data_IF_752457479529
#
_entry.id   IF_752457479529
#
_cell.length_a   1.000
_cell.length_b   1.000
_cell.length_c   1.000
_cell.angle_alpha   90.00
_cell.angle_beta   90.00
_cell.angle_gamma   90.00
#
_symmetry.space_group_name_H-M   'P 1'
#
loop_
_entity.id
_entity.type
_entity.pdbx_description
1 polymer ?
#
# COMPACT_ATOMS: atom_id res chain seq x y z
N UNK A 1 -63.79 -138.12 -72.17
CA UNK A 1 -62.31 -138.87 -71.20
C UNK A 1 -60.88 -138.02 -71.71
N UNK A 2 -60.72 -136.89 -71.54
CA UNK A 2 -59.28 -136.72 -71.36
C UNK A 2 -58.48 -135.43 -71.85
N UNK A 3 -59.69 -134.08 -71.35
CA UNK A 3 -59.57 -133.13 -71.10
C UNK A 3 -58.95 -132.47 -70.21
N UNK A 4 -59.46 -133.06 -69.21
CA UNK A 4 -59.01 -132.44 -67.55
C UNK A 4 -57.83 -132.74 -66.52
N UNK A 5 -57.08 -134.28 -67.35
CA UNK A 5 -55.94 -134.08 -66.95
C UNK A 5 -54.98 -133.65 -67.23
N UNK A 6 -54.61 -132.83 -68.29
CA UNK A 6 -53.60 -131.67 -68.63
C UNK A 6 -53.24 -130.82 -67.96
N UNK A 7 -54.95 -130.07 -66.95
CA UNK A 7 -55.40 -128.74 -66.52
C UNK A 7 -54.72 -128.53 -65.26
N UNK A 8 -54.65 -130.24 -64.63
CA UNK A 8 -54.62 -129.62 -62.99
C UNK A 8 -53.43 -130.04 -63.13
N UNK A 9 -52.19 -130.50 -63.58
CA UNK A 9 -50.62 -129.74 -63.10
C UNK A 9 -50.60 -128.53 -63.76
N UNK A 10 -50.91 -127.72 -65.08
CA UNK A 10 -50.88 -126.47 -64.94
C UNK A 10 -51.11 -125.46 -64.15
N UNK A 11 -52.44 -125.97 -63.33
CA UNK A 11 -53.24 -125.27 -62.31
C UNK A 11 -52.10 -125.13 -61.01
N UNK A 12 -51.31 -126.50 -60.65
CA UNK A 12 -50.78 -126.50 -59.39
C UNK A 12 -49.41 -125.97 -59.80
N UNK A 13 -49.14 -125.70 -60.79
CA UNK A 13 -47.72 -124.92 -61.64
C UNK A 13 -47.89 -123.60 -61.37
N UNK A 14 -49.03 -123.11 -61.54
CA UNK A 14 -49.29 -122.04 -61.43
C UNK A 14 -49.54 -121.41 -60.13
N UNK A 15 -50.43 -122.06 -59.21
CA UNK A 15 -50.58 -121.77 -57.51
C UNK A 15 -49.23 -121.61 -57.02
N UNK A 16 -48.07 -122.76 -57.52
CA UNK A 16 -46.77 -123.00 -56.84
C UNK A 16 -46.41 -121.76 -56.77
N UNK A 17 -46.26 -121.29 -58.33
CA UNK A 17 -45.43 -119.92 -58.70
C UNK A 17 -45.78 -118.69 -58.04
N UNK A 18 -47.57 -118.27 -57.59
CA UNK A 18 -47.99 -117.77 -56.98
C UNK A 18 -47.63 -117.75 -55.90
N UNK A 19 -47.60 -118.93 -55.60
CA UNK A 19 -47.46 -118.77 -53.75
C UNK A 19 -45.94 -118.46 -53.49
N UNK A 20 -44.77 -118.72 -54.48
CA UNK A 20 -43.63 -118.53 -54.50
C UNK A 20 -43.08 -117.05 -54.79
N UNK A 21 -44.41 -116.57 -55.52
CA UNK A 21 -44.17 -114.71 -55.56
C UNK A 21 -44.12 -114.09 -54.73
N UNK A 22 -45.50 -114.34 -54.00
CA UNK A 22 -45.87 -113.58 -53.10
C UNK A 22 -44.99 -114.19 -51.68
N UNK A 23 -44.37 -115.05 -51.53
CA UNK A 23 -43.48 -115.37 -50.42
C UNK A 23 -42.06 -114.72 -50.29
N UNK A 24 -41.59 -114.49 -51.70
CA UNK A 24 -40.33 -114.01 -51.65
C UNK A 24 -40.50 -112.30 -51.66
N UNK A 25 -41.81 -112.00 -51.78
CA UNK A 25 -42.25 -110.61 -52.18
C UNK A 25 -42.09 -110.11 -50.93
N UNK A 26 -43.03 -110.85 -49.41
CA UNK A 26 -42.74 -110.80 -48.11
C UNK A 26 -41.38 -110.42 -47.31
N UNK A 27 -41.13 -111.92 -48.26
CA UNK A 27 -39.39 -111.79 -47.23
C UNK A 27 -38.56 -110.61 -47.78
N UNK A 28 -38.59 -109.98 -48.65
CA UNK A 28 -37.51 -108.87 -49.33
C UNK A 28 -38.52 -107.73 -48.90
N UNK A 29 -39.70 -107.36 -48.52
CA UNK A 29 -40.33 -106.17 -48.14
C UNK A 29 -40.24 -106.45 -45.81
N UNK A 30 -39.81 -107.74 -45.88
CA UNK A 30 -39.65 -107.76 -44.08
C UNK A 30 -38.16 -107.07 -44.03
N UNK A 31 -37.50 -107.44 -44.64
CA UNK A 31 -36.38 -107.26 -44.22
C UNK A 31 -35.63 -105.69 -44.84
N UNK A 32 -36.22 -105.42 -45.78
CA UNK A 32 -35.84 -103.75 -45.64
C UNK A 32 -36.86 -102.89 -45.00
N UNK A 33 -38.15 -103.55 -44.58
CA UNK A 33 -39.02 -102.89 -43.63
C UNK A 33 -38.56 -102.85 -41.84
N UNK A 34 -37.68 -103.95 -41.89
CA UNK A 34 -37.10 -104.09 -40.08
C UNK A 34 -35.73 -103.38 -39.87
N UNK A 35 -35.02 -103.29 -41.23
CA UNK A 35 -33.50 -102.33 -41.77
C UNK A 35 -34.15 -100.85 -41.40
N UNK A 36 -34.89 -100.72 -41.74
CA UNK A 36 -35.70 -99.11 -42.36
C UNK A 36 -35.90 -98.57 -40.83
N UNK A 37 -36.75 -99.46 -40.06
CA UNK A 37 -37.39 -99.47 -39.02
C UNK A 37 -36.15 -98.88 -37.73
N UNK A 38 -35.26 -99.67 -38.06
CA UNK A 38 -33.96 -99.94 -36.60
C UNK A 38 -33.21 -98.49 -36.91
N UNK A 39 -33.08 -98.10 -38.26
CA UNK A 39 -32.12 -97.07 -38.80
C UNK A 39 -32.97 -95.82 -38.51
N UNK A 40 -34.50 -95.72 -38.25
CA UNK A 40 -35.24 -94.43 -37.76
C UNK A 40 -35.29 -94.71 -36.26
N UNK A 41 -35.10 -95.77 -35.42
CA UNK A 41 -35.02 -96.03 -34.06
C UNK A 41 -33.73 -94.97 -33.63
N UNK A 42 -32.51 -95.76 -34.39
CA UNK A 42 -31.38 -95.00 -33.64
C UNK A 42 -30.59 -93.32 -34.10
N UNK A 43 -32.10 -92.94 -35.45
CA UNK A 43 -31.89 -91.55 -35.56
C UNK A 43 -32.42 -90.61 -34.54
N UNK A 44 -34.11 -91.27 -34.49
CA UNK A 44 -34.78 -90.56 -33.06
C UNK A 44 -34.07 -90.37 -31.94
N UNK A 45 -33.40 -91.64 -31.38
CA UNK A 45 -32.59 -91.51 -30.34
C UNK A 45 -31.20 -90.22 -30.45
N UNK A 46 -30.48 -90.24 -31.71
CA UNK A 46 -29.77 -89.42 -31.70
C UNK A 46 -30.14 -87.77 -31.46
N UNK A 47 -31.28 -87.67 -32.44
CA UNK A 47 -32.17 -86.35 -32.25
C UNK A 47 -32.61 -86.06 -30.76
N UNK A 48 -33.00 -87.23 -30.07
CA UNK A 48 -33.31 -86.90 -28.77
C UNK A 48 -32.37 -86.44 -27.86
N UNK A 49 -30.88 -87.00 -27.83
CA UNK A 49 -29.71 -86.64 -27.53
C UNK A 49 -29.73 -85.58 -27.78
N UNK A 50 -29.27 -84.56 -29.29
CA UNK A 50 -28.95 -83.47 -29.46
C UNK A 50 -30.32 -82.46 -28.90
N UNK A 51 -31.32 -83.07 -28.28
CA UNK A 51 -32.29 -82.03 -27.63
C UNK A 51 -32.05 -81.74 -26.60
N UNK A 52 -31.63 -82.96 -25.77
CA UNK A 52 -31.35 -82.98 -24.42
C UNK A 52 -29.90 -81.65 -24.03
N UNK A 53 -29.11 -82.20 -25.31
CA UNK A 53 -27.80 -81.41 -25.00
C UNK A 53 -28.16 -80.01 -25.39
N UNK A 54 -29.26 -79.65 -26.11
CA UNK A 54 -29.44 -78.05 -26.69
C UNK A 54 -30.28 -77.57 -25.13
N UNK A 55 -31.34 -78.53 -24.83
CA UNK A 55 -31.95 -77.70 -23.58
C UNK A 55 -30.78 -77.64 -22.17
N UNK A 56 -29.97 -78.48 -22.02
CA UNK A 56 -28.86 -77.98 -20.96
C UNK A 56 -28.11 -76.97 -21.34
N UNK A 57 -28.09 -76.65 -22.83
CA UNK A 57 -27.03 -75.16 -22.99
C UNK A 57 -28.08 -74.33 -23.01
N UNK A 58 -29.14 -74.13 -23.22
CA UNK A 58 -29.89 -73.18 -23.37
C UNK A 58 -29.95 -72.76 -21.49
N UNK A 59 -30.66 -73.90 -20.78
CA UNK A 59 -30.79 -73.77 -19.36
C UNK A 59 -29.44 -73.07 -19.08
N UNK A 60 -28.11 -73.38 -18.94
CA UNK A 60 -27.15 -73.01 -18.55
C UNK A 60 -27.45 -70.94 -19.03
N UNK A 61 -27.47 -70.77 -20.56
CA UNK A 61 -27.20 -69.60 -21.09
C UNK A 61 -28.64 -68.73 -20.68
N UNK A 62 -29.47 -69.07 -20.36
CA UNK A 62 -30.57 -68.38 -18.99
C UNK A 62 -30.11 -68.25 -18.08
N UNK A 63 -29.55 -69.50 -17.57
CA UNK A 63 -28.80 -68.54 -15.67
C UNK A 63 -28.11 -67.53 -15.77
N UNK A 64 -27.15 -68.00 -16.97
CA UNK A 64 -25.93 -67.03 -17.02
C UNK A 64 -26.62 -65.75 -17.66
N UNK A 65 -27.21 -65.52 -18.36
CA UNK A 65 -28.18 -64.30 -18.61
C UNK A 65 -28.54 -63.39 -17.58
N UNK A 66 -29.50 -64.67 -16.57
CA UNK A 66 -30.36 -63.88 -15.53
C UNK A 66 -29.04 -63.34 -14.58
N UNK A 67 -28.00 -63.92 -14.47
CA UNK A 67 -26.55 -63.33 -13.51
C UNK A 67 -26.09 -62.32 -13.84
N UNK A 68 -26.48 -62.15 -15.16
CA UNK A 68 -25.34 -60.83 -15.75
C UNK A 68 -26.77 -59.44 -15.82
N UNK A 69 -27.66 -60.04 -16.06
CA UNK A 69 -29.05 -58.70 -15.66
C UNK A 69 -29.02 -58.21 -14.08
N UNK A 70 -28.91 -59.15 -13.20
CA UNK A 70 -28.55 -58.53 -11.90
C UNK A 70 -27.37 -58.10 -11.42
N UNK A 71 -26.16 -58.17 -11.73
CA UNK A 71 -25.00 -57.33 -12.12
C UNK A 71 -25.55 -56.40 -13.05
N UNK A 72 -26.27 -56.19 -14.01
CA UNK A 72 -26.10 -54.54 -14.37
C UNK A 72 -27.27 -54.02 -13.62
N UNK A 73 -28.11 -54.28 -13.23
CA UNK A 73 -29.01 -53.87 -11.79
C UNK A 73 -28.30 -53.39 -11.40
N UNK A 74 -27.58 -53.93 -9.77
CA UNK A 74 -26.45 -53.63 -9.30
C UNK A 74 -25.73 -52.38 -9.76
N UNK A 75 -24.82 -52.09 -10.96
CA UNK A 75 -24.38 -51.37 -11.48
C UNK A 75 -25.33 -50.39 -11.86
N UNK A 76 -26.70 -50.01 -11.94
CA UNK A 76 -27.00 -49.42 -12.49
C UNK A 76 -27.77 -48.57 -11.14
N UNK A 77 -28.06 -49.42 -10.24
CA UNK A 77 -28.29 -48.73 -8.53
C UNK A 77 -26.98 -47.76 -8.30
N UNK A 78 -26.11 -48.26 -7.87
CA UNK A 78 -24.57 -48.05 -7.78
C UNK A 78 -24.58 -46.21 -8.62
N UNK A 79 -24.61 -46.54 -10.31
CA UNK A 79 -24.42 -44.92 -11.00
C UNK A 79 -25.23 -43.98 -10.65
N UNK A 80 -26.90 -44.66 -10.58
CA UNK A 80 -27.41 -43.87 -9.96
C UNK A 80 -27.21 -43.17 -8.45
N UNK A 81 -26.89 -43.71 -7.49
CA UNK A 81 -26.60 -43.00 -6.28
C UNK A 81 -25.02 -42.32 -6.39
N UNK A 82 -24.19 -42.66 -6.91
CA UNK A 82 -23.17 -41.71 -7.63
C UNK A 82 -23.31 -40.32 -8.44
N UNK A 83 -24.49 -41.00 -9.71
CA UNK A 83 -25.05 -39.54 -10.06
C UNK A 83 -25.66 -38.31 -9.16
N UNK A 84 -26.61 -39.07 -8.04
CA UNK A 84 -27.16 -38.02 -6.75
C UNK A 84 -26.27 -37.13 -5.90
N UNK A 85 -25.06 -38.77 -5.80
CA UNK A 85 -23.83 -37.86 -5.16
C UNK A 85 -22.79 -36.08 -5.76
N UNK A 86 -23.18 -37.04 -6.78
CA UNK A 86 -22.67 -35.45 -8.08
C UNK A 86 -23.30 -34.78 -8.13
N UNK A 87 -24.72 -34.81 -7.84
CA UNK A 87 -25.76 -33.29 -8.08
C UNK A 87 -25.11 -32.73 -6.92
N UNK A 88 -26.00 -33.66 -5.65
CA UNK A 88 -25.68 -33.09 -4.31
C UNK A 88 -24.43 -32.17 -4.39
N UNK A 89 -22.98 -32.61 -4.21
CA UNK A 89 -21.95 -31.81 -4.78
C UNK A 89 -21.50 -31.05 -5.05
N UNK A 90 -22.33 -30.99 -6.44
CA UNK A 90 -22.29 -29.99 -7.15
C UNK A 90 -23.02 -28.79 -6.86
N UNK A 91 -24.36 -28.51 -6.18
CA UNK A 91 -25.23 -27.91 -5.32
C UNK A 91 -24.00 -27.17 -4.51
N UNK A 92 -23.57 -28.13 -3.43
CA UNK A 92 -22.91 -27.55 -2.46
C UNK A 92 -21.74 -26.71 -2.73
N UNK A 93 -21.16 -27.19 -3.95
CA UNK A 93 -20.28 -26.25 -4.44
C UNK A 93 -20.49 -24.60 -4.64
N UNK A 94 -21.68 -24.85 -5.50
CA UNK A 94 -22.10 -23.53 -6.46
C UNK A 94 -23.00 -22.63 -4.80
N UNK A 95 -23.14 -22.91 -3.83
CA UNK A 95 -23.73 -22.73 -2.85
C UNK A 95 -22.11 -21.62 -1.71
N UNK A 96 -21.26 -22.71 -1.85
CA UNK A 96 -20.18 -22.45 -0.85
C UNK A 96 -19.58 -20.98 -1.92
N UNK A 97 -19.04 -21.04 -3.28
CA UNK A 97 -18.79 -19.95 -4.18
C UNK A 97 -19.23 -18.92 -4.10
N UNK A 98 -20.57 -18.64 -4.14
CA UNK A 98 -21.78 -17.82 -3.58
C UNK A 98 -21.00 -16.93 -2.46
N UNK A 99 -21.12 -18.10 -1.07
CA UNK A 99 -20.59 -17.57 0.00
C UNK A 99 -19.36 -16.90 -0.31
N UNK A 100 -18.03 -17.48 -0.55
CA UNK A 100 -17.11 -16.77 -1.05
C UNK A 100 -16.79 -15.89 -1.52
N UNK A 101 -17.72 -15.58 -2.53
CA UNK A 101 -18.08 -14.11 -3.62
C UNK A 101 -18.34 -13.04 -2.90
N UNK A 102 -19.65 -13.28 -2.38
CA UNK A 102 -20.32 -12.63 -1.08
C UNK A 102 -19.36 -11.84 0.20
N UNK A 103 -18.63 -13.01 0.90
CA UNK A 103 -17.48 -12.79 2.12
C UNK A 103 -16.86 -11.53 1.21
N UNK A 104 -16.11 -12.53 0.05
CA UNK A 104 -14.82 -10.81 0.11
C UNK A 104 -15.16 -9.85 -0.62
N UNK A 105 -16.40 -9.70 -1.39
CA UNK A 105 -16.91 -8.48 -2.17
C UNK A 105 -17.36 -7.63 -0.80
N UNK A 106 -17.76 -8.20 0.53
CA UNK A 106 -18.01 -7.33 1.62
C UNK A 106 -16.59 -7.29 2.36
N UNK A 107 -15.73 -8.01 2.09
CA UNK A 107 -14.55 -8.07 3.27
C UNK A 107 -13.92 -6.93 2.29
N UNK A 108 -13.74 -6.61 1.05
CA UNK A 108 -12.96 -5.24 0.10
C UNK A 108 -13.67 -3.88 -0.05
N UNK A 109 -15.33 -4.26 0.20
CA UNK A 109 -15.88 -2.52 0.67
C UNK A 109 -15.53 -2.38 1.51
N UNK A 110 -15.78 -3.04 3.13
CA UNK A 110 -15.30 -2.91 4.35
C UNK A 110 -13.83 -2.14 4.38
N UNK A 111 -12.76 -3.02 3.83
CA UNK A 111 -11.59 -2.65 3.97
C UNK A 111 -11.09 -0.95 3.45
N UNK A 112 -11.94 -0.93 1.85
CA UNK A 112 -11.64 0.43 0.95
C UNK A 112 -12.55 1.43 1.93
N UNK A 113 -13.42 1.19 2.50
CA UNK A 113 -14.42 2.60 3.38
C UNK A 113 -13.43 3.01 4.86
N UNK A 114 -12.85 1.46 5.39
CA UNK A 114 -12.11 1.97 6.69
C UNK A 114 -10.62 2.61 6.53
N UNK A 115 -10.12 2.15 5.06
CA UNK A 115 -8.53 2.32 4.53
C UNK A 115 -8.67 4.62 4.01
N UNK A 116 -10.67 4.70 2.99
CA UNK A 116 -10.30 5.85 2.51
C UNK A 116 -10.97 6.87 4.06
N UNK A 117 -11.85 6.04 4.70
CA UNK A 117 -11.88 7.24 6.73
C UNK A 117 -10.83 7.57 6.91
N UNK A 118 -9.45 6.45 6.89
CA UNK A 118 -8.44 6.39 7.61
C UNK A 118 -7.74 7.91 6.92
N UNK A 119 -7.40 7.69 5.63
CA UNK A 119 -7.06 9.00 4.94
C UNK A 119 -7.25 10.13 4.65
N UNK A 120 -9.05 9.88 4.85
CA UNK A 120 -9.42 11.41 5.16
C UNK A 120 -9.45 11.87 6.24
N UNK A 121 -9.22 11.38 7.47
CA UNK A 121 -8.95 11.50 9.09
C UNK A 121 -7.37 12.27 8.97
N UNK A 122 -6.77 11.66 8.23
CA UNK A 122 -5.35 12.09 8.04
C UNK A 122 -5.06 13.17 7.18
N UNK A 123 -5.73 13.58 6.47
CA UNK A 123 -5.87 14.88 5.21
C UNK A 123 -6.17 15.54 6.30
N UNK A 124 -7.63 15.96 6.72
CA UNK A 124 -7.93 17.01 7.72
C UNK A 124 -7.21 17.05 8.85
N UNK A 125 -6.49 16.48 9.68
CA UNK A 125 -5.02 16.25 10.46
C UNK A 125 -4.23 17.30 9.68
N UNK A 126 -3.79 16.74 8.73
CA UNK A 126 -2.70 17.58 8.16
C UNK A 126 -3.03 18.98 7.67
N UNK A 127 -4.30 19.04 7.13
CA UNK A 127 -5.10 20.44 6.57
C UNK A 127 -4.76 21.55 8.10
N UNK A 128 -5.21 21.27 8.75
CA UNK A 128 -5.02 22.03 10.46
C UNK A 128 -3.76 21.94 10.72
N UNK A 129 -2.94 21.19 10.53
CA UNK A 129 -1.35 21.08 11.24
C UNK A 129 -0.45 22.19 10.34
N UNK A 130 -1.22 22.04 8.72
CA UNK A 130 -0.77 23.13 7.73
C UNK A 130 -1.29 24.35 8.06
N UNK A 131 -2.41 24.58 8.44
CA UNK A 131 -2.77 26.00 8.82
C UNK A 131 -2.23 26.60 9.51
N UNK A 132 -2.07 25.62 10.58
CA UNK A 132 -1.08 26.34 11.71
C UNK A 132 0.29 26.77 11.72
N UNK A 133 1.09 26.24 10.92
CA UNK A 133 2.57 25.99 10.38
C UNK A 133 2.43 27.46 9.46
N UNK A 134 1.51 27.63 8.38
CA UNK A 134 1.41 29.04 7.88
C UNK A 134 1.16 30.27 8.68
N UNK A 135 0.61 29.88 9.25
CA UNK A 135 0.19 30.90 10.52
C UNK A 135 1.59 31.35 11.40
N UNK A 136 2.36 30.63 11.81
CA UNK A 136 3.70 30.56 12.51
C UNK A 136 4.46 31.43 11.35
N UNK A 137 4.53 30.63 10.40
CA UNK A 137 5.52 31.15 8.97
C UNK A 137 5.09 32.74 8.95
N UNK A 138 3.97 33.45 8.75
CA UNK A 138 3.69 34.79 8.87
C UNK A 138 3.92 35.12 9.50
N UNK A 139 3.51 35.19 10.74
CA UNK A 139 4.09 35.86 12.00
C UNK A 139 5.58 35.74 12.40
N UNK A 140 6.39 35.06 12.14
CA UNK A 140 7.82 35.09 11.96
C UNK A 140 8.12 36.02 10.73
N UNK A 141 8.01 35.94 10.00
CA UNK A 141 7.79 36.63 8.83
C UNK A 141 7.60 38.50 9.03
N UNK A 142 6.60 38.39 8.93
CA UNK A 142 6.06 40.32 10.07
C UNK A 142 7.12 40.62 11.14
N UNK A 143 7.68 39.44 11.86
CA UNK A 143 8.18 40.20 12.73
C UNK A 143 9.90 40.45 12.51
N UNK A 144 10.47 39.46 11.19
CA UNK A 144 11.38 39.87 11.20
C UNK A 144 11.60 40.83 10.09
N UNK A 145 10.65 41.70 9.56
CA UNK A 145 10.13 42.86 8.74
C UNK A 145 10.28 43.53 9.62
N UNK A 146 9.30 43.75 11.15
CA UNK A 146 9.63 44.56 11.48
C UNK A 146 11.28 44.92 12.16
N UNK A 147 11.64 44.08 12.74
CA UNK A 147 13.01 43.84 12.87
C UNK A 147 14.07 44.73 11.74
N UNK A 148 13.60 44.46 10.67
CA UNK A 148 14.18 44.96 9.04
C UNK A 148 14.06 46.54 9.35
N UNK A 149 13.07 46.91 9.39
CA UNK A 149 12.85 48.43 9.71
C UNK A 149 13.38 48.86 10.88
N UNK A 150 13.59 48.38 11.60
CA UNK A 150 14.05 48.84 13.04
C UNK A 150 16.00 48.60 12.73
N UNK A 151 16.15 47.96 11.88
CA UNK A 151 18.09 48.01 11.64
C UNK A 151 18.01 49.10 10.73
N UNK A 152 17.34 49.55 9.92
CA UNK A 152 17.63 50.34 8.62
C UNK A 152 17.50 51.69 9.44
N UNK A 153 16.26 52.10 10.28
CA UNK A 153 15.82 53.04 10.96
C UNK A 153 17.85 53.90 11.69
N UNK A 154 18.04 52.35 12.68
CA UNK A 154 19.21 52.89 13.45
C UNK A 154 20.68 52.86 12.51
N UNK A 155 20.72 52.19 11.08
CA UNK A 155 21.78 52.52 10.41
C UNK A 155 21.76 53.93 9.95
N UNK A 156 20.60 54.33 9.65
CA UNK A 156 20.52 56.11 9.18
C UNK A 156 21.10 56.69 10.55
N UNK A 157 20.37 56.38 11.73
CA UNK A 157 21.12 57.13 13.46
C UNK A 157 22.49 57.06 12.78
N UNK A 158 22.94 55.83 12.76
CA UNK A 158 24.86 56.07 13.10
C UNK A 158 25.29 56.60 11.67
N UNK A 159 25.01 56.54 10.41
CA UNK A 159 25.44 57.66 9.65
C UNK A 159 25.04 58.64 10.20
N UNK A 160 24.23 59.34 10.58
CA UNK A 160 24.44 60.83 10.93
C UNK A 160 24.91 61.01 12.19
N UNK A 161 25.02 60.06 13.17
CA UNK A 161 26.19 59.96 14.23
C UNK A 161 27.58 60.33 13.70
N UNK A 162 28.35 59.22 13.22
CA UNK A 162 29.65 59.46 12.40
C UNK A 162 29.55 61.16 11.42
N UNK A 163 28.95 61.80 11.03
CA UNK A 163 29.09 62.88 10.35
C UNK A 163 29.04 64.02 11.05
N UNK A 164 28.16 63.74 12.19
CA UNK A 164 28.13 64.66 13.26
C UNK A 164 29.72 64.85 14.19
N UNK A 165 29.72 63.44 13.95
CA UNK A 165 31.97 63.12 14.94
C UNK A 165 32.23 63.94 14.21
N UNK A 166 32.64 63.53 12.80
CA UNK A 166 33.37 64.14 12.10
C UNK A 166 33.20 65.74 12.23
N UNK A 167 32.51 65.88 11.96
CA UNK A 167 31.98 67.78 12.30
C UNK A 167 32.75 68.36 13.39
N UNK A 168 32.22 67.42 14.65
CA UNK A 168 32.47 68.11 15.85
C UNK A 168 34.21 67.84 15.75
N UNK A 169 34.99 66.78 15.32
CA UNK A 169 36.63 66.81 15.18
C UNK A 169 37.48 67.94 14.84
N UNK A 170 36.48 68.20 13.38
CA UNK A 170 37.10 69.61 12.59
C UNK A 170 36.91 71.04 13.23
N UNK A 171 35.83 71.11 13.84
CA UNK A 171 35.87 72.13 14.45
C UNK A 171 36.65 72.62 15.75
N UNK A 172 36.45 71.18 16.54
CA UNK A 172 37.43 71.06 17.98
C UNK A 172 39.20 71.22 17.18
N UNK A 173 39.42 70.67 16.17
CA UNK A 173 40.59 71.16 15.77
C UNK A 173 40.53 72.34 15.23
N UNK A 174 39.94 73.29 14.74
CA UNK A 174 39.70 74.65 14.22
C UNK A 174 40.22 75.32 15.34
N UNK A 175 39.18 75.67 16.46
CA UNK A 175 39.33 76.13 17.60
C UNK A 175 40.61 75.84 18.68
N UNK A 176 41.21 74.35 17.92
CA UNK A 176 42.73 74.25 18.91
C UNK A 176 43.51 75.44 18.08
N UNK A 177 43.43 75.49 16.48
CA UNK A 177 44.23 76.11 16.34
C UNK A 177 44.08 77.67 16.27
N UNK A 178 42.97 78.28 16.40
CA UNK A 178 42.75 79.07 17.00
C UNK A 178 42.92 79.83 18.25
N UNK A 179 43.14 78.87 19.15
CA UNK A 179 43.28 79.27 20.63
C UNK A 179 45.09 78.75 20.94
N UNK A 180 45.52 78.22 19.81
CA UNK A 180 46.96 78.42 19.67
C UNK A 180 47.02 79.46 19.04
N UNK A 181 46.68 80.22 18.13
CA UNK A 181 47.00 81.42 17.41
C UNK A 181 46.49 82.96 18.51
N UNK A 182 45.76 82.61 19.39
CA UNK A 182 45.33 83.80 20.42
C UNK A 182 46.85 83.98 21.35
N UNK A 183 46.87 82.14 21.62
CA UNK A 183 48.08 82.49 23.11
C UNK A 183 49.28 82.86 22.19
N UNK A 184 49.71 82.35 21.03
CA UNK A 184 51.25 83.09 20.36
C UNK A 184 50.41 85.06 20.43
N UNK A 185 49.89 85.31 20.10
CA UNK A 185 49.45 86.89 19.91
C UNK A 185 49.28 87.16 21.65
N UNK A 186 48.80 86.99 22.33
CA UNK A 186 48.82 87.17 23.73
C UNK A 186 50.40 86.81 24.32
N UNK A 187 51.15 85.83 23.97
CA UNK A 187 52.38 85.83 24.36
C UNK A 187 53.39 86.92 23.68
N UNK A 188 52.71 87.39 22.13
CA UNK A 188 53.38 88.28 21.87
C UNK A 188 53.60 89.83 22.41
N UNK A 189 51.65 90.28 22.93
CA UNK A 189 51.35 91.36 23.72
C UNK A 189 52.63 91.89 25.00
N UNK A 190 51.99 89.74 25.93
CA UNK A 190 53.07 89.96 27.27
C UNK A 190 54.56 90.30 27.17
N UNK A 191 54.74 90.03 25.88
CA UNK A 191 56.70 90.31 25.56
C UNK A 191 56.66 91.90 25.15
N UNK A 192 55.86 92.70 25.14
CA UNK A 192 55.36 94.23 24.35
C UNK A 192 55.26 94.89 25.94
N UNK A 193 54.13 94.68 26.71
CA UNK A 193 53.68 94.62 27.99
C UNK A 193 54.94 95.21 28.98
N UNK A 194 55.65 93.96 29.24
CA UNK A 194 56.39 93.39 30.18
C UNK A 194 57.78 94.64 29.84
N UNK A 195 58.08 95.44 28.92
CA UNK A 195 59.22 96.10 28.11
C UNK A 195 59.00 97.63 28.62
N UNK A 196 57.41 97.82 28.64
CA UNK A 196 57.49 99.97 28.35
C UNK A 196 56.41 100.08 29.01
N UNK A 197 55.69 99.40 30.57
CA UNK A 197 54.88 100.14 31.43
C UNK A 197 54.78 100.53 32.77
N UNK A 198 55.36 101.13 33.48
CA UNK A 198 55.08 100.88 34.91
C UNK A 198 53.38 101.17 35.61
N UNK A 199 53.31 100.94 36.63
CA UNK A 199 51.84 100.37 37.37
C UNK A 199 51.35 101.80 37.32
N UNK A 200 50.23 101.72 37.40
CA UNK A 200 49.03 101.38 38.76
C UNK A 200 47.93 101.10 38.05
N UNK A 201 47.28 99.98 38.96
CA UNK A 201 45.80 99.27 38.79
C UNK A 201 46.07 98.99 40.36
N UNK A 202 45.46 99.84 41.51
CA UNK A 202 45.28 99.49 42.49
C UNK A 202 43.93 100.17 42.99
N UNK A 203 42.83 100.14 42.27
CA UNK A 203 42.07 100.68 42.59
C UNK A 203 41.02 100.81 42.13
N UNK A 204 40.72 99.88 41.30
CA UNK A 204 39.01 99.23 40.79
C UNK A 204 38.75 97.48 41.42
N UNK A 205 38.77 97.38 42.83
CA UNK A 205 38.01 96.43 43.63
C UNK A 205 36.91 96.35 44.10
N UNK A 206 36.29 97.90 43.52
CA UNK A 206 34.63 98.19 43.94
C UNK A 206 33.65 98.30 43.15
N UNK A 207 33.43 97.02 42.22
CA UNK A 207 32.38 97.09 41.29
C UNK A 207 32.73 95.36 40.89
N UNK A 208 31.82 94.45 42.11
CA UNK A 208 31.94 93.37 42.00
C UNK A 208 30.55 92.96 41.62
N UNK A 209 29.79 93.62 40.72
CA UNK A 209 28.89 92.59 40.01
C UNK A 209 28.21 91.30 39.84
N UNK A 210 27.88 90.67 41.02
CA UNK A 210 27.17 89.23 41.27
C UNK A 210 27.44 88.64 40.28
N UNK A 211 28.53 87.17 40.79
CA UNK A 211 28.12 86.29 40.16
C UNK A 211 28.17 85.10 41.41
N UNK A 212 26.94 84.46 41.29
CA UNK A 212 26.72 83.48 42.59
C UNK A 212 26.78 82.43 41.99
N UNK A 213 26.39 81.07 42.82
CA UNK A 213 27.21 80.11 42.96
C UNK A 213 27.24 78.90 41.56
N UNK A 214 25.79 79.45 40.76
CA UNK A 214 25.47 78.74 39.48
C UNK A 214 26.36 78.02 38.84
N UNK A 215 27.55 78.91 38.60
CA UNK A 215 28.31 78.28 37.62
C UNK A 215 29.69 77.47 38.13
N UNK A 216 29.61 77.52 39.23
CA UNK A 216 29.96 75.80 40.16
C UNK A 216 29.67 74.63 39.87
N UNK A 217 28.41 74.96 40.23
CA UNK A 217 27.61 73.46 40.62
C UNK A 217 27.50 73.05 38.40
N UNK A 218 27.54 73.76 37.80
CA UNK A 218 27.31 73.10 36.17
C UNK A 218 28.69 72.97 35.75
N UNK A 219 29.76 73.62 36.73
CA UNK A 219 31.23 73.32 36.11
C UNK A 219 31.54 71.63 37.09
N UNK A 220 31.17 71.65 38.03
CA UNK A 220 31.18 70.49 38.77
C UNK A 220 30.52 69.24 38.27
N UNK A 221 29.28 69.23 38.05
CA UNK A 221 28.18 68.18 37.27
C UNK A 221 28.55 67.73 35.87
N UNK A 222 29.33 68.72 35.61
CA UNK A 222 29.96 68.46 33.76
C UNK A 222 30.89 67.50 34.25
N UNK A 223 32.03 67.62 35.02
CA UNK A 223 32.95 66.83 35.25
C UNK A 223 32.85 65.83 35.54
N UNK A 224 31.72 65.60 36.86
CA UNK A 224 31.66 64.67 37.17
C UNK A 224 30.74 63.56 36.11
N UNK A 225 29.82 63.39 35.31
CA UNK A 225 28.90 62.73 34.97
C UNK A 225 30.54 62.62 33.54
N UNK A 226 31.51 63.57 33.23
CA UNK A 226 32.28 63.11 32.25
C UNK A 226 33.71 61.96 32.72
N UNK A 227 33.73 62.54 34.22
CA UNK A 227 34.70 60.98 34.71
C UNK A 227 33.66 59.75 35.26
N UNK A 228 32.59 59.46 35.14
CA UNK A 228 32.08 58.52 35.25
C UNK A 228 31.76 57.49 33.48
N UNK A 229 32.18 58.20 32.52
CA UNK A 229 31.79 57.46 30.60
C UNK A 229 33.27 57.70 30.20
N UNK A 230 34.90 58.47 31.36
CA UNK A 230 35.73 57.57 30.75
C UNK A 230 36.40 56.86 31.36
N UNK A 231 35.41 55.78 32.12
CA UNK A 231 36.28 54.83 32.88
C UNK A 231 36.30 53.59 32.06
N UNK A 232 37.44 53.16 31.22
CA UNK A 232 37.09 52.18 30.25
C UNK A 232 36.82 50.72 30.64
N UNK A 233 36.05 50.61 31.62
CA UNK A 233 35.52 49.44 32.02
C UNK A 233 34.06 49.52 31.71
N UNK A 234 33.66 50.61 32.19
CA UNK A 234 32.27 50.64 31.88
C UNK A 234 31.95 50.73 30.03
N UNK A 235 33.10 51.27 29.65
CA UNK A 235 32.72 50.85 27.99
C UNK A 235 32.84 50.20 27.41
N UNK A 236 33.86 49.09 27.90
CA UNK A 236 33.57 47.71 27.43
C UNK A 236 32.13 46.83 28.44
N UNK A 237 32.28 47.01 29.18
CA UNK A 237 30.79 46.52 29.72
C UNK A 237 29.65 47.02 28.65
N UNK A 238 29.82 48.12 28.36
CA UNK A 238 28.48 48.25 27.55
C UNK A 238 28.54 47.98 26.12
N UNK A 239 30.08 47.71 25.80
CA UNK A 239 30.39 47.42 24.34
C UNK A 239 30.15 45.89 24.44
N UNK A 240 30.65 45.01 25.04
CA UNK A 240 30.16 43.72 25.76
C UNK A 240 28.70 43.27 25.77
N UNK A 241 28.17 44.11 26.37
CA UNK A 241 26.62 43.75 26.63
C UNK A 241 25.79 43.71 25.08
N UNK A 242 26.43 44.77 24.56
CA UNK A 242 25.77 44.75 22.95
C UNK A 242 25.91 44.16 22.18
N UNK A 243 26.90 42.81 22.76
CA UNK A 243 27.54 41.90 21.62
C UNK A 243 26.96 41.05 22.04
N UNK A 244 26.79 40.39 23.42
CA UNK A 244 26.53 39.67 23.86
C UNK A 244 24.87 39.01 24.30
N UNK A 245 23.90 40.29 24.58
CA UNK A 245 22.42 40.16 24.65
C UNK A 245 22.43 39.30 23.17
N UNK A 246 22.34 39.68 22.45
CA UNK A 246 22.00 38.99 20.69
C UNK A 246 22.13 38.05 20.41
N UNK A 247 23.68 37.44 20.52
CA UNK A 247 23.61 35.76 21.17
C UNK A 247 22.96 35.11 21.74
N UNK A 248 22.63 35.96 23.16
CA UNK A 248 21.92 34.67 24.25
C UNK A 248 20.58 35.11 23.64
N UNK A 249 20.41 35.85 23.02
CA UNK A 249 18.70 36.05 22.79
C UNK A 249 18.69 35.23 21.58
N UNK A 250 19.37 34.95 20.64
CA UNK A 250 19.53 33.74 19.52
C UNK A 250 19.64 32.70 19.70
N UNK A 251 20.03 32.11 20.96
CA UNK A 251 20.02 31.13 21.38
C UNK A 251 18.83 30.69 22.72
N UNK A 252 18.11 31.24 23.40
CA UNK A 252 17.52 30.92 23.64
C UNK A 252 15.75 30.91 22.95
N UNK A 253 16.05 31.59 21.84
CA UNK A 253 14.87 31.47 20.50
C UNK A 253 14.74 29.82 20.22
N UNK A 254 16.32 29.22 20.29
CA UNK A 254 16.65 27.92 19.05
C UNK A 254 16.24 26.74 19.86
N UNK A 255 16.03 27.14 21.45
CA UNK A 255 15.80 26.00 22.51
C UNK A 255 14.08 25.67 23.14
N UNK A 256 13.59 26.80 22.58
CA UNK A 256 11.69 26.63 22.67
C UNK A 256 11.46 26.55 21.16
#
# INVERSE_FOLDING_TARGET
MAVNMILLPSIFSFFFFLFFFFFFLSLTSQDEQSNNHNLLILELRDSKLKISRLESVLEERIQNLNAKTLSVKEHGKSLEDMANKSTYLQSALFDLKDYSFLADEKSLTLWKRRFVHGLWAVSRKNNFDLHVLELKAQDAEDRLEAMAEVVTEQWVQIQHLEQALQIAKMRALQAQKQRNMRCTFLKFIDGISGRHLPKPFKALDSYSLGKGPIIRYYEMQRNELTAAFVNDELVFFLASAFITFPILGSWMLLLT
#
